data_IF_212128153904
#
_entry.id   IF_212128153904
#
_cell.length_a   1.000
_cell.length_b   1.000
_cell.length_c   1.000
_cell.angle_alpha   90.00
_cell.angle_beta   90.00
_cell.angle_gamma   90.00
#
_symmetry.space_group_name_H-M   'P 1'
#
loop_
_entity.id
_entity.type
_entity.pdbx_description
1 polymer ?
#
# COMPACT_ATOMS: atom_id res chain seq x y z
N UNK A 1 -10.85 -14.32 16.54
CA UNK A 1 -11.60 -13.34 14.74
C UNK A 1 -10.09 -14.38 13.95
N UNK A 2 -11.37 -14.76 13.33
CA UNK A 2 -10.39 -15.97 11.87
C UNK A 2 -9.48 -15.38 11.14
N UNK A 3 -8.00 -15.62 11.45
CA UNK A 3 -7.12 -15.48 10.85
C UNK A 3 -7.25 -14.95 8.95
N UNK A 4 -6.69 -14.41 8.71
CA UNK A 4 -6.30 -14.06 6.68
C UNK A 4 -5.14 -14.86 6.42
N UNK A 5 -5.25 -15.44 5.35
CA UNK A 5 -4.38 -16.20 4.03
C UNK A 5 -4.55 -15.93 2.71
N UNK A 6 -3.83 -15.58 1.98
CA UNK A 6 -3.94 -15.49 0.47
C UNK A 6 -2.37 -14.85 -0.01
N UNK A 7 -2.42 -15.27 -1.47
CA UNK A 7 -1.15 -14.62 -2.11
C UNK A 7 -1.59 -13.33 -2.64
N UNK A 8 -0.65 -12.64 -1.39
CA UNK A 8 -0.74 -10.61 -1.56
C UNK A 8 0.45 -10.41 -2.79
N UNK A 9 0.85 -11.09 -3.24
CA UNK A 9 1.49 -10.79 -4.54
C UNK A 9 0.62 -10.89 -5.63
N UNK A 10 0.21 -11.89 -6.00
CA UNK A 10 -0.71 -12.38 -7.05
C UNK A 10 -1.98 -11.35 -6.64
N UNK A 11 -2.68 -11.44 -5.17
CA UNK A 11 -3.89 -10.44 -5.29
C UNK A 11 -3.34 -8.84 -5.53
N UNK A 12 -2.04 -8.52 -5.20
CA UNK A 12 -1.85 -6.52 -5.30
C UNK A 12 -1.28 -6.80 -6.82
N UNK A 13 -0.65 -7.61 -7.80
CA UNK A 13 -0.43 -7.66 -8.88
C UNK A 13 -1.69 -7.22 -9.94
N UNK A 14 -2.82 -8.30 -9.36
CA UNK A 14 -3.93 -8.24 -10.01
C UNK A 14 -4.81 -7.76 -10.06
N UNK A 15 -4.53 -6.28 -8.86
CA UNK A 15 -5.72 -5.30 -8.08
C UNK A 15 -5.42 -4.10 -9.21
N UNK A 16 -6.86 -3.67 -9.70
CA UNK A 16 -6.85 -2.57 -10.17
C UNK A 16 -7.44 -1.66 -9.46
N UNK A 17 -7.93 -1.44 -8.60
CA UNK A 17 -8.65 -0.45 -7.62
C UNK A 17 -7.87 0.47 -6.87
N UNK A 18 -7.99 1.46 -6.56
CA UNK A 18 -7.38 2.43 -6.75
C UNK A 18 -6.78 2.07 -5.11
N UNK A 19 -8.33 1.39 -4.16
CA UNK A 19 -7.74 1.13 -2.91
C UNK A 19 -8.85 0.44 -2.89
N UNK A 20 -8.55 -0.99 -1.74
CA UNK A 20 -9.14 -2.46 -1.84
C UNK A 20 -8.62 -2.60 -0.17
N UNK A 21 -9.61 -3.02 0.37
CA UNK A 21 -9.34 -3.29 1.74
C UNK A 21 -9.69 -4.87 1.85
N UNK A 22 -8.39 -5.48 2.09
CA UNK A 22 -8.27 -7.17 2.34
C UNK A 22 -9.23 -7.70 3.65
N UNK A 23 -8.29 -6.93 4.67
CA UNK A 23 -8.41 -7.64 5.64
C UNK A 23 -8.41 -6.30 6.96
N UNK A 24 -9.19 -6.52 7.68
CA UNK A 24 -9.28 -5.86 9.63
C UNK A 24 -9.04 -6.53 10.47
N UNK A 25 -7.62 -6.31 10.84
CA UNK A 25 -7.65 -7.01 12.20
C UNK A 25 -7.75 -6.29 13.19
N UNK A 26 -7.50 -6.12 14.70
CA UNK A 26 -7.79 -5.78 15.48
C UNK A 26 -6.60 -4.62 15.79
N UNK A 27 -5.27 -4.68 15.45
CA UNK A 27 -4.44 -3.67 15.51
C UNK A 27 -3.61 -3.67 14.21
N UNK A 28 -4.25 -4.37 13.02
CA UNK A 28 -3.42 -3.56 11.46
C UNK A 28 -5.17 -3.44 10.58
N UNK A 29 -4.56 -3.04 9.16
CA UNK A 29 -5.67 -3.15 8.25
C UNK A 29 -4.85 -3.62 7.08
N UNK A 30 -4.71 -4.40 6.30
CA UNK A 30 -4.25 -4.53 4.86
C UNK A 30 -5.34 -4.30 4.11
N UNK A 31 -4.28 -3.60 3.02
CA UNK A 31 -4.98 -3.42 1.54
C UNK A 31 -4.05 -2.73 0.82
N UNK A 32 -4.67 -3.22 -0.44
CA UNK A 32 -4.13 -2.96 -1.84
C UNK A 32 -4.61 -1.75 -2.69
N UNK A 33 -3.24 -1.44 -2.91
CA UNK A 33 -3.69 -0.23 -4.04
C UNK A 33 -2.90 -0.07 -5.61
N UNK A 34 -3.57 0.09 -6.59
CA UNK A 34 -3.42 0.31 -8.04
C UNK A 34 -3.22 1.99 -8.14
N UNK A 35 -2.34 2.46 -8.39
CA UNK A 35 -2.14 3.77 -9.14
C UNK A 35 -1.68 3.66 -10.46
N UNK A 36 -2.79 4.53 -11.55
CA UNK A 36 -1.98 4.94 -12.81
C UNK A 36 -0.82 5.90 -12.73
N UNK A 37 -0.53 5.91 -13.98
CA UNK A 37 0.51 6.95 -13.96
C UNK A 37 0.47 8.38 -13.45
N UNK A 38 1.07 8.82 -12.88
CA UNK A 38 0.81 10.42 -12.16
C UNK A 38 0.00 10.24 -11.37
N UNK A 39 -0.81 9.38 -10.86
CA UNK A 39 -1.71 9.24 -9.91
C UNK A 39 -0.91 9.07 -8.27
N UNK A 40 -1.16 9.95 -7.09
CA UNK A 40 -1.33 10.20 -6.40
C UNK A 40 -2.16 9.66 -4.83
N UNK A 41 -1.44 8.88 -4.18
CA UNK A 41 -2.12 8.70 -2.58
C UNK A 41 -2.67 9.81 -2.04
N UNK A 42 -2.12 10.90 -2.36
CA UNK A 42 -1.76 11.98 -1.41
C UNK A 42 -1.20 12.55 -0.32
N UNK A 43 -0.66 13.59 0.11
CA UNK A 43 -0.13 13.52 1.77
C UNK A 43 -0.95 13.57 2.87
N UNK A 44 -0.53 12.75 3.67
CA UNK A 44 -1.18 12.40 4.98
C UNK A 44 -0.37 12.13 6.02
N UNK A 45 -0.68 12.38 7.29
CA UNK A 45 0.01 12.33 8.63
C UNK A 45 -0.95 11.68 9.35
N UNK A 46 -0.53 10.37 10.44
CA UNK A 46 -1.04 9.35 10.83
C UNK A 46 -0.50 9.82 12.29
N UNK A 47 -1.10 10.35 13.11
CA UNK A 47 -0.39 10.75 14.94
C UNK A 47 -0.21 9.11 15.81
N UNK A 48 -1.07 8.41 15.30
CA UNK A 48 -1.61 7.27 16.10
C UNK A 48 -1.06 5.73 15.92
N UNK A 49 -1.17 5.82 14.51
CA UNK A 49 -0.56 4.33 13.93
C UNK A 49 0.56 4.32 13.00
N UNK A 50 1.64 3.48 12.67
CA UNK A 50 2.18 3.00 11.54
C UNK A 50 1.71 2.82 10.10
N UNK A 51 3.02 3.12 9.12
CA UNK A 51 2.17 2.47 7.61
C UNK A 51 3.02 2.05 7.35
N UNK A 52 3.07 0.97 6.77
CA UNK A 52 4.17 -0.35 6.30
C UNK A 52 3.65 0.02 4.61
N UNK A 53 4.31 0.20 3.41
CA UNK A 53 4.37 0.01 2.05
C UNK A 53 5.07 -1.01 1.87
N UNK A 54 4.83 -2.01 1.08
CA UNK A 54 5.56 -2.62 -0.11
C UNK A 54 5.44 -2.76 -1.42
N UNK A 55 6.17 -2.55 -2.45
CA UNK A 55 5.93 -2.53 -3.95
C UNK A 55 5.77 -4.08 -4.83
N UNK A 56 4.71 -4.04 -5.22
CA UNK A 56 4.86 -5.61 -5.87
C UNK A 56 5.70 -5.11 -7.16
N UNK A 57 5.23 -3.94 -7.95
CA UNK A 57 4.76 -3.66 -9.13
C UNK A 57 5.42 -2.37 -9.85
N UNK A 58 5.72 -2.09 -11.12
CA UNK A 58 6.29 -0.73 -10.82
C UNK A 58 7.01 0.41 -10.43
N UNK A 59 7.16 1.55 -10.46
CA UNK A 59 8.16 2.34 -10.31
C UNK A 59 7.35 3.82 -9.69
N UNK A 60 7.99 4.63 -8.66
CA UNK A 60 7.32 5.80 -8.45
C UNK A 60 8.18 6.26 -7.62
N UNK A 61 7.98 7.80 -6.85
CA UNK A 61 8.18 7.62 -5.22
C UNK A 61 7.38 8.11 -4.33
N UNK A 62 8.18 7.83 -3.22
CA UNK A 62 7.47 8.29 -1.70
C UNK A 62 8.33 9.11 -1.17
N UNK A 63 7.55 10.38 -0.42
CA UNK A 63 7.50 11.25 -0.24
C UNK A 63 7.42 11.24 1.08
N UNK A 64 9.08 11.38 2.41
CA UNK A 64 8.48 10.92 3.43
C UNK A 64 9.15 12.21 4.54
N UNK A 65 7.97 12.94 5.61
CA UNK A 65 9.05 14.19 6.55
C UNK A 65 10.10 14.85 5.12
N UNK A 66 9.51 14.98 3.36
CA UNK A 66 10.08 16.02 2.51
C UNK A 66 10.98 15.35 2.31
N UNK A 67 11.58 14.47 2.90
CA UNK A 67 12.53 13.51 2.05
C UNK A 67 12.29 12.59 0.80
N UNK A 68 12.73 12.02 -0.32
CA UNK A 68 11.90 11.48 -0.85
C UNK A 68 13.36 10.45 -1.79
N UNK A 69 12.41 9.36 -2.04
CA UNK A 69 13.09 7.91 -2.27
C UNK A 69 11.66 7.28 -3.32
N UNK A 70 12.89 6.56 -4.48
CA UNK A 70 12.63 6.21 -5.66
C UNK A 70 11.71 5.38 -5.03
N UNK A 71 10.86 4.63 -5.73
CA UNK A 71 10.33 2.86 -4.83
C UNK A 71 10.30 2.01 -6.74
N UNK A 72 10.69 1.26 -6.29
CA UNK A 72 10.26 -0.23 -7.16
C UNK A 72 10.17 -1.39 -7.11
N UNK A 73 10.09 -2.51 -7.79
CA UNK A 73 9.58 -3.74 -7.26
C UNK A 73 9.96 -4.42 -6.02
N UNK A 74 10.14 -4.69 -5.34
CA UNK A 74 11.03 -5.56 -4.16
C UNK A 74 10.41 -5.09 -2.61
#
# INVERSE_FOLDING_TARGET
MKGFTTNIETDTVNNTNFRQVLYTGKHSQLVLMSLIPNEEIGMEVHPDNDQFFRFESGEGKCIVDGFEYPVQDG
#
